data_IF_584347980295
#
_entry.id   IF_584347980295
#
_cell.length_a   1.000
_cell.length_b   1.000
_cell.length_c   1.000
_cell.angle_alpha   90.00
_cell.angle_beta   90.00
_cell.angle_gamma   90.00
#
_symmetry.space_group_name_H-M   'P 1'
#
loop_
_entity.id
_entity.type
_entity.pdbx_description
1 polymer ?
#
# COMPACT_ATOMS: atom_id res chain seq x y z
N UNK A 1 29.25 6.03 -2.81
CA UNK A 1 29.16 6.20 -1.49
C UNK A 1 28.40 4.70 -1.25
N UNK A 2 28.70 3.75 -0.51
CA UNK A 2 27.98 2.46 0.26
C UNK A 2 26.80 3.26 0.72
N UNK A 3 25.35 2.32 0.43
CA UNK A 3 24.41 2.80 0.79
C UNK A 3 24.51 2.45 2.22
N UNK A 4 23.44 3.17 3.15
CA UNK A 4 23.17 3.34 3.92
C UNK A 4 22.11 2.21 4.74
N UNK A 5 23.08 1.85 5.83
CA UNK A 5 21.79 0.82 6.90
C UNK A 5 20.37 1.47 6.61
N UNK A 6 18.89 0.59 7.01
CA UNK A 6 17.91 0.78 7.48
C UNK A 6 18.54 2.02 8.57
N UNK A 7 18.83 1.33 9.55
CA UNK A 7 19.03 2.51 10.68
C UNK A 7 19.56 3.83 10.62
N UNK A 8 20.94 3.42 9.82
CA UNK A 8 21.41 4.85 9.91
C UNK A 8 21.01 5.34 8.81
N UNK A 9 19.79 5.14 7.59
CA UNK A 9 18.81 6.11 7.09
C UNK A 9 18.02 6.88 8.04
N UNK A 10 17.33 5.80 8.58
CA UNK A 10 16.48 6.49 9.67
C UNK A 10 17.12 8.08 10.90
N UNK A 11 18.05 7.58 10.62
CA UNK A 11 18.89 8.36 11.39
C UNK A 11 19.22 10.30 11.09
N UNK A 12 19.86 9.93 9.62
CA UNK A 12 19.77 10.56 8.82
C UNK A 12 19.12 11.20 8.72
N UNK A 13 17.42 10.96 8.01
CA UNK A 13 16.12 11.40 7.93
C UNK A 13 15.80 12.32 8.99
N UNK A 14 15.91 11.54 10.38
CA UNK A 14 14.94 12.15 11.54
C UNK A 14 15.20 13.33 12.25
N UNK A 15 17.31 13.23 11.27
CA UNK A 15 18.10 14.36 12.18
C UNK A 15 17.75 15.74 10.74
N UNK A 16 17.36 15.25 9.98
CA UNK A 16 16.88 16.75 9.23
C UNK A 16 15.45 17.45 9.28
N UNK A 17 14.49 16.15 9.33
CA UNK A 17 13.04 16.08 9.50
C UNK A 17 12.02 15.80 10.75
N UNK A 18 11.60 16.48 11.17
CA UNK A 18 10.78 16.72 12.88
C UNK A 18 9.83 15.67 12.45
N UNK A 19 8.90 15.34 11.30
CA UNK A 19 8.06 14.84 11.01
C UNK A 19 7.89 13.83 9.81
N UNK A 20 7.38 12.69 9.35
CA UNK A 20 7.28 12.12 7.94
C UNK A 20 6.09 11.37 7.67
N UNK A 21 5.85 11.54 6.86
CA UNK A 21 4.35 10.63 6.25
C UNK A 21 4.91 9.23 5.70
N UNK A 22 3.82 8.48 6.32
CA UNK A 22 4.01 6.66 6.10
C UNK A 22 3.09 6.33 4.54
N UNK A 23 3.67 6.01 3.78
CA UNK A 23 3.36 4.92 3.00
C UNK A 23 2.87 3.52 3.20
N UNK A 24 1.64 3.50 4.00
CA UNK A 24 0.92 2.38 4.41
C UNK A 24 0.18 1.44 3.72
N UNK A 25 0.48 0.62 3.37
CA UNK A 25 -0.25 -0.99 2.62
C UNK A 25 -1.14 -1.80 3.68
N UNK A 26 -1.10 -1.37 4.56
CA UNK A 26 -1.75 -2.74 5.48
C UNK A 26 -0.69 -3.95 5.68
N UNK A 27 0.37 -3.67 4.78
CA UNK A 27 1.46 -4.74 4.50
C UNK A 27 1.85 -5.05 5.65
N UNK A 28 2.91 -6.58 6.32
CA UNK A 28 3.99 -6.57 7.12
C UNK A 28 5.12 -5.56 6.78
N UNK A 29 5.04 -5.28 5.48
CA UNK A 29 6.45 -4.52 5.39
C UNK A 29 6.22 -2.90 5.95
N UNK A 30 5.50 -2.50 5.16
CA UNK A 30 4.82 -1.39 5.92
C UNK A 30 4.19 -0.88 7.97
N UNK A 31 3.96 -1.99 8.02
CA UNK A 31 3.81 -2.33 9.34
C UNK A 31 5.32 -2.03 10.37
N UNK A 32 6.52 -3.00 9.78
CA UNK A 32 7.29 -2.79 10.28
C UNK A 32 8.19 -1.78 9.80
N UNK A 33 7.67 -0.82 8.65
CA UNK A 33 8.08 0.35 8.69
C UNK A 33 7.72 1.66 10.48
N UNK A 34 6.72 1.78 9.76
CA UNK A 34 6.19 2.68 11.39
C UNK A 34 6.26 2.40 12.48
N UNK A 35 6.88 0.83 12.92
CA UNK A 35 7.12 0.57 14.55
C UNK A 35 8.74 0.74 14.60
N UNK A 36 9.53 1.08 13.11
CA UNK A 36 11.07 1.37 13.16
C UNK A 36 10.76 3.19 13.47
N UNK A 37 10.14 3.87 12.88
CA UNK A 37 9.97 5.09 12.55
C UNK A 37 9.34 5.71 13.69
N UNK A 38 7.94 4.76 14.40
CA UNK A 38 7.22 5.79 15.27
C UNK A 38 7.71 5.98 16.30
N UNK A 39 9.09 6.63 16.85
CA UNK A 39 9.27 6.65 18.04
C UNK A 39 11.10 7.86 17.22
N UNK A 40 11.34 8.44 16.04
CA UNK A 40 12.38 9.01 16.10
C UNK A 40 11.54 10.13 15.30
N UNK A 41 10.47 10.42 15.24
CA UNK A 41 9.92 11.65 14.64
C UNK A 41 8.63 11.67 15.60
N UNK A 42 8.66 13.25 15.54
CA UNK A 42 6.88 13.87 16.59
C UNK A 42 6.46 14.00 16.22
N UNK A 43 5.99 13.56 14.73
CA UNK A 43 4.82 12.98 14.22
C UNK A 43 4.96 12.04 12.95
N UNK A 44 3.83 10.86 13.10
CA UNK A 44 3.87 10.38 11.59
C UNK A 44 2.37 10.15 11.33
N UNK A 45 2.29 10.19 10.04
CA UNK A 45 0.79 10.59 9.45
C UNK A 45 0.97 9.74 8.16
N UNK A 46 -0.06 8.32 8.81
CA UNK A 46 0.12 7.47 7.75
C UNK A 46 -0.75 7.34 6.67
N UNK A 47 -0.78 7.13 5.01
CA UNK A 47 -1.54 6.79 3.96
C UNK A 47 -1.79 5.72 3.91
N UNK A 48 -3.56 5.15 3.38
CA UNK A 48 -4.05 3.83 2.41
C UNK A 48 -3.98 4.36 1.44
N UNK A 49 -3.61 3.49 -0.14
CA UNK A 49 -3.98 3.84 -0.83
C UNK A 49 -5.21 2.37 -1.78
N UNK A 50 -6.48 2.69 -1.64
CA UNK A 50 -7.60 2.31 -1.86
C UNK A 50 -7.66 1.57 -3.41
N UNK A 51 -7.42 0.68 -3.57
CA UNK A 51 -7.93 0.57 -5.28
C UNK A 51 -9.50 0.30 -5.23
N UNK A 52 -10.33 -0.28 -4.30
CA UNK A 52 -11.75 0.18 -4.61
C UNK A 52 -12.25 0.48 -2.98
N UNK A 53 -12.96 1.67 -3.66
CA UNK A 53 -12.97 1.80 -1.48
C UNK A 53 -13.91 1.13 -0.84
N UNK A 54 -14.09 1.37 0.47
CA UNK A 54 -15.21 0.68 1.53
C UNK A 54 -15.06 -1.03 1.62
N UNK A 55 -14.04 -1.24 1.08
CA UNK A 55 -13.70 -2.82 1.15
C UNK A 55 -14.12 -3.25 2.66
N UNK A 56 -14.76 -3.87 3.26
CA UNK A 56 -15.04 -4.14 4.69
C UNK A 56 -13.94 -4.74 5.44
N UNK A 57 -13.65 -5.51 4.12
CA UNK A 57 -12.10 -7.04 5.01
C UNK A 57 -10.90 -5.89 4.94
N UNK A 58 -10.52 -4.48 4.08
CA UNK A 58 -9.48 -3.66 4.62
C UNK A 58 -10.05 -2.52 5.33
N UNK A 59 -10.81 -1.79 5.66
CA UNK A 59 -11.26 -1.05 6.54
C UNK A 59 -11.27 -1.81 8.06
N UNK A 60 -12.04 -3.14 8.34
CA UNK A 60 -12.03 -3.45 9.17
C UNK A 60 -10.33 -4.17 9.84
N UNK A 61 -9.51 -3.79 9.16
CA UNK A 61 -7.72 -4.14 9.15
C UNK A 61 -7.74 -2.88 9.71
N UNK A 62 -7.54 -1.73 9.00
CA UNK A 62 -7.45 -0.14 8.91
C UNK A 62 -7.18 0.32 10.10
N UNK A 63 -8.48 0.26 10.55
CA UNK A 63 -9.41 0.44 12.01
C UNK A 63 -8.66 -0.30 13.43
N UNK A 64 -7.96 -1.63 12.88
CA UNK A 64 -7.41 -2.76 14.36
C UNK A 64 -5.72 -1.99 14.26
N UNK A 65 -5.30 -1.45 13.17
CA UNK A 65 -4.13 -0.58 13.30
C UNK A 65 -4.13 0.69 13.84
N UNK A 66 -5.31 0.98 13.60
CA UNK A 66 -5.48 2.38 14.46
C UNK A 66 -5.68 2.43 15.76
N UNK A 67 -6.68 1.53 16.32
CA UNK A 67 -6.71 1.37 17.39
C UNK A 67 -5.81 0.79 17.67
N UNK A 68 -5.19 0.04 17.24
CA UNK A 68 -3.55 -0.53 18.19
C UNK A 68 -2.63 0.90 18.40
N UNK A 69 -2.12 1.34 17.06
CA UNK A 69 -1.52 2.07 16.98
C UNK A 69 -1.37 3.97 17.17
N UNK A 70 -2.87 3.96 17.98
CA UNK A 70 -3.17 5.20 18.91
C UNK A 70 -3.43 6.30 17.42
N UNK A 71 -3.10 6.06 16.24
CA UNK A 71 -2.95 6.65 15.01
C UNK A 71 -4.46 7.09 14.07
N UNK A 72 -4.65 7.86 13.10
CA UNK A 72 -5.50 7.61 11.81
C UNK A 72 -4.79 7.28 11.05
N UNK A 73 -5.20 6.61 9.58
CA UNK A 73 -4.90 6.49 8.23
C UNK A 73 -5.32 7.14 7.47
N UNK A 74 -5.24 8.17 6.78
CA UNK A 74 -6.00 8.93 5.42
C UNK A 74 -6.32 7.82 4.49
N UNK A 75 -7.42 7.19 4.15
CA UNK A 75 -7.72 6.78 2.69
C UNK A 75 -7.69 7.69 1.71
N UNK A 76 -7.00 7.01 0.50
CA UNK A 76 -6.93 8.00 -0.98
C UNK A 76 -6.69 7.40 -1.88
N UNK A 77 -7.67 7.45 -2.96
CA UNK A 77 -7.53 7.09 -4.23
C UNK A 77 -6.05 6.12 -4.76
N UNK A 78 -5.94 5.08 -4.86
CA UNK A 78 -4.45 4.62 -5.59
C UNK A 78 -4.61 5.07 -6.81
N UNK A 79 -3.20 5.54 -7.41
CA UNK A 79 -2.77 5.90 -8.80
C UNK A 79 -3.68 5.05 -9.57
N UNK A 80 -3.65 3.69 -9.35
CA UNK A 80 -4.11 2.86 -10.61
C UNK A 80 -5.70 2.60 -10.49
N UNK A 81 -6.38 3.12 -9.86
CA UNK A 81 -7.49 3.15 -9.91
C UNK A 81 -8.09 3.72 -10.85
N UNK A 82 -7.62 5.14 -11.14
CA UNK A 82 -8.00 6.12 -12.08
C UNK A 82 -7.45 6.06 -13.29
N UNK A 83 -5.92 5.09 -13.36
CA UNK A 83 -5.28 4.19 -14.97
C UNK A 83 -6.38 3.77 -15.36
N UNK A 84 -6.95 2.53 -14.54
CA UNK A 84 -7.13 1.10 -14.58
C UNK A 84 -8.81 1.97 -15.40
N UNK A 85 -9.73 2.74 -14.72
CA UNK A 85 -10.65 3.38 -15.32
C UNK A 85 -10.85 3.89 -16.89
N UNK A 86 -9.74 4.99 -16.84
CA UNK A 86 -9.54 5.54 -18.26
C UNK A 86 -9.15 4.27 -19.09
N UNK A 87 -7.75 3.74 -18.89
CA UNK A 87 -8.00 2.63 -19.66
C UNK A 87 -8.84 1.58 -19.84
N UNK A 88 -10.18 1.76 -19.48
CA UNK A 88 -11.64 0.68 -19.33
C UNK A 88 -11.25 -0.69 -19.05
N UNK A 89 -10.26 -0.37 -18.05
CA UNK A 89 -9.69 -2.31 -17.52
C UNK A 89 -10.92 -2.69 -16.83
N UNK A 90 -11.44 -3.67 -17.43
CA UNK A 90 -12.73 -5.04 -16.36
C UNK A 90 -13.63 -3.98 -17.01
N UNK A 91 -13.74 -3.16 -17.76
CA UNK A 91 -15.60 -2.71 -18.28
C UNK A 91 -16.29 -2.91 -19.27
N UNK A 92 -17.11 -2.95 -18.99
CA UNK A 92 -18.21 -3.49 -20.11
C UNK A 92 -17.94 -2.17 -21.45
N UNK A 93 -18.36 -2.49 -22.43
CA UNK A 93 -18.44 -1.33 -23.43
C UNK A 93 -19.41 -0.09 -23.47
N UNK A 94 -20.82 -0.26 -22.98
CA UNK A 94 -21.77 0.46 -22.15
C UNK A 94 -21.31 1.51 -21.16
N UNK A 95 -20.20 1.34 -20.49
CA UNK A 95 -19.35 2.19 -19.19
C UNK A 95 -18.78 3.26 -19.80
N UNK A 96 -18.15 2.86 -21.30
CA UNK A 96 -16.72 3.74 -21.60
C UNK A 96 -17.20 5.41 -21.57
N UNK A 97 -18.36 5.81 -22.12
CA UNK A 97 -19.13 7.07 -22.77
C UNK A 97 -18.93 8.13 -21.19
N UNK A 98 -19.34 7.15 -19.90
CA UNK A 98 -19.56 7.58 -18.56
C UNK A 98 -17.99 8.09 -17.91
N UNK A 99 -17.02 6.71 -18.51
CA UNK A 99 -16.00 7.58 -17.41
C UNK A 99 -15.26 7.75 -18.09
N UNK A 100 -15.13 8.25 -19.40
CA UNK A 100 -14.84 9.26 -19.97
C UNK A 100 -14.97 10.43 -19.78
N UNK A 101 -16.30 10.57 -19.55
CA UNK A 101 -17.36 11.87 -19.24
C UNK A 101 -16.90 12.54 -17.87
N UNK A 102 -16.48 11.36 -17.01
CA UNK A 102 -16.44 11.80 -15.41
C UNK A 102 -14.90 12.42 -15.37
N UNK A 103 -13.98 12.50 -16.61
CA UNK A 103 -12.41 13.54 -16.60
C UNK A 103 -11.53 13.40 -15.81
N UNK A 104 -11.30 11.96 -15.36
CA UNK A 104 -10.40 11.77 -14.08
C UNK A 104 -9.58 12.29 -14.22
N UNK A 105 -8.77 12.71 -13.08
CA UNK A 105 -7.40 13.32 -13.36
C UNK A 105 -6.41 12.28 -13.15
N UNK A 106 -4.93 12.65 -13.75
CA UNK A 106 -4.24 11.78 -13.85
C UNK A 106 -3.25 12.52 -12.73
N UNK A 107 -3.06 11.98 -11.69
CA UNK A 107 -1.78 11.90 -10.31
C UNK A 107 -1.18 10.69 -10.39
N UNK A 108 -0.19 10.38 -9.68
CA UNK A 108 1.19 10.14 -9.09
C UNK A 108 1.34 9.92 -7.61
N UNK A 109 2.20 9.34 -6.70
CA UNK A 109 2.54 9.49 -5.86
C UNK A 109 2.98 10.86 -4.97
N UNK A 110 3.62 11.74 -6.23
CA UNK A 110 4.29 13.35 -5.66
C UNK A 110 3.25 13.57 -5.50
N UNK A 111 2.21 13.60 -6.14
CA UNK A 111 0.64 14.42 -6.03
C UNK A 111 0.02 13.67 -4.59
N UNK A 112 0.18 12.66 -4.36
CA UNK A 112 -0.69 11.75 -3.21
C UNK A 112 0.47 12.42 -1.96
N UNK A 113 1.99 12.70 -1.91
CA UNK A 113 2.55 13.42 -1.00
C UNK A 113 2.20 14.70 -0.60
N UNK A 114 2.04 15.68 -1.83
CA UNK A 114 1.56 17.02 -1.53
C UNK A 114 0.52 17.14 -1.11
N UNK A 115 -0.92 16.73 -1.60
CA UNK A 115 -1.64 16.43 -0.98
C UNK A 115 -1.69 16.38 0.35
N UNK A 116 -1.16 15.13 1.08
CA UNK A 116 -0.80 15.16 2.54
C UNK A 116 0.15 15.91 3.29
N UNK A 117 0.65 16.61 2.39
CA UNK A 117 1.62 17.54 3.29
C UNK A 117 0.38 19.04 3.08
N UNK A 118 -0.14 19.48 2.14
CA UNK A 118 -1.08 20.59 2.35
C UNK A 118 -2.37 19.88 3.64
N UNK A 119 -3.09 18.68 3.35
CA UNK A 119 -4.16 18.02 4.54
C UNK A 119 -3.24 18.31 6.05
N UNK A 120 -2.13 18.04 6.32
CA UNK A 120 -2.09 18.45 7.72
C UNK A 120 -0.75 19.17 7.79
N UNK A 121 -0.79 20.52 7.00
CA UNK A 121 0.25 21.23 7.12
C UNK A 121 1.32 21.09 7.60
N UNK A 122 1.94 20.38 6.38
CA UNK A 122 3.55 19.95 6.37
C UNK A 122 4.27 20.43 5.65
N UNK A 123 5.49 20.56 5.97
CA UNK A 123 6.88 21.04 4.80
C UNK A 123 6.39 20.32 3.70
N UNK A 124 6.55 20.22 2.33
CA UNK A 124 6.45 20.10 0.86
C UNK A 124 7.66 19.42 0.80
N UNK A 125 8.63 19.49 1.27
CA UNK A 125 9.88 18.67 1.17
C UNK A 125 9.69 17.22 2.51
N UNK A 126 8.70 17.20 3.30
CA UNK A 126 8.35 16.81 4.43
C UNK A 126 8.60 14.56 3.72
N UNK A 127 9.30 14.11 4.38
CA UNK A 127 9.98 12.83 4.19
C UNK A 127 9.07 11.45 4.84
N UNK A 128 8.49 10.20 2.85
CA UNK A 128 7.85 9.77 3.03
C UNK A 128 8.43 8.08 3.04
N UNK A 129 8.50 7.67 4.42
CA UNK A 129 8.66 6.26 4.57
C UNK A 129 8.18 5.16 3.42
N UNK A 130 8.56 4.35 3.35
CA UNK A 130 8.54 3.41 2.53
C UNK A 130 8.95 2.14 2.63
N UNK A 131 8.01 0.93 3.33
CA UNK A 131 8.36 -0.39 3.92
C UNK A 131 9.12 -1.45 3.05
N UNK A 132 9.55 -1.13 1.67
CA UNK A 132 9.92 -2.00 0.87
C UNK A 132 11.42 -2.76 1.36
N UNK A 133 11.16 -3.88 1.89
CA UNK A 133 12.34 -5.12 1.86
C UNK A 133 13.17 -5.09 0.91
N UNK A 134 14.40 -5.57 1.36
CA UNK A 134 15.41 -6.34 0.40
C UNK A 134 15.67 -7.89 0.47
N UNK A 135 15.22 -8.18 0.54
CA UNK A 135 15.05 -9.85 1.57
C UNK A 135 16.19 -11.05 0.28
N UNK A 136 15.86 -10.76 -0.95
CA UNK A 136 16.72 -11.65 -1.83
C UNK A 136 16.62 -11.18 -3.02
N UNK A 137 15.98 -10.51 -4.07
CA UNK A 137 15.63 -10.52 -5.73
C UNK A 137 16.86 -9.68 -5.76
N UNK A 138 17.28 -10.26 -6.74
CA UNK A 138 18.90 -9.15 -7.80
C UNK A 138 18.39 -8.30 -7.92
N UNK A 139 17.08 -7.85 -8.97
CA UNK A 139 16.63 -6.80 -9.15
C UNK A 139 16.44 -5.42 -8.03
N UNK A 140 16.02 -5.73 -7.14
CA UNK A 140 15.59 -4.98 -5.96
C UNK A 140 16.52 -4.41 -5.45
N UNK A 141 18.08 -5.36 -4.69
CA UNK A 141 19.20 -5.03 -4.57
C UNK A 141 20.06 -4.06 -5.54
N UNK A 142 19.77 -4.71 -6.55
CA UNK A 142 20.74 -3.57 -7.56
C UNK A 142 19.84 -2.05 -7.40
N UNK A 143 18.74 -2.04 -7.39
CA UNK A 143 18.01 -0.83 -7.40
C UNK A 143 18.11 -0.14 -6.38
N UNK A 144 18.04 -0.46 -5.35
CA UNK A 144 18.67 0.31 -3.77
C UNK A 144 19.97 0.30 -3.72
N UNK A 145 20.97 -0.62 -4.50
CA UNK A 145 22.29 0.17 -4.21
C UNK A 145 22.90 1.02 -5.40
N UNK A 146 21.98 1.44 -6.58
CA UNK A 146 21.83 2.76 -7.46
C UNK A 146 21.19 3.30 -7.19
N UNK A 147 20.09 3.71 -6.72
CA UNK A 147 19.15 4.92 -5.91
C UNK A 147 19.51 5.32 -4.28
N UNK A 148 20.37 4.59 -3.51
CA UNK A 148 20.35 4.29 -2.48
C UNK A 148 18.80 4.23 -1.40
N UNK A 149 19.09 4.54 -0.09
CA UNK A 149 17.91 4.24 1.09
C UNK A 149 17.46 5.53 1.30
N UNK A 150 17.53 6.84 0.44
CA UNK A 150 17.35 8.06 0.76
C UNK A 150 16.76 8.34 -1.04
N UNK A 151 15.91 8.67 -1.47
CA UNK A 151 15.50 8.95 -2.51
C UNK A 151 15.29 10.98 -2.50
N UNK A 152 16.01 11.46 -2.75
CA UNK A 152 15.71 12.85 -2.53
C UNK A 152 14.99 13.55 -3.19
N UNK A 153 14.98 12.99 -4.74
CA UNK A 153 13.91 13.22 -5.38
C UNK A 153 12.56 13.05 -5.76
N UNK A 154 11.70 11.97 -4.93
CA UNK A 154 10.85 11.90 -4.57
C UNK A 154 10.39 11.76 -2.70
N UNK A 155 11.13 12.45 -2.31
CA UNK A 155 11.10 12.89 -0.98
C UNK A 155 10.89 11.40 -0.25
N UNK A 156 11.57 10.28 -0.38
CA UNK A 156 11.48 9.14 -0.21
C UNK A 156 12.51 8.10 0.49
N UNK A 157 12.14 7.42 1.42
CA UNK A 157 13.44 6.73 2.62
C UNK A 157 12.57 5.54 2.94
N UNK A 158 13.53 4.25 3.22
CA UNK A 158 13.26 3.05 3.61
C UNK A 158 14.15 2.47 4.34
N UNK A 159 13.28 2.95 5.66
CA UNK A 159 13.52 2.95 7.08
C UNK A 159 14.04 1.12 7.45
N UNK A 160 13.70 0.29 7.02
CA UNK A 160 13.75 -1.27 7.12
C UNK A 160 14.22 -2.22 5.91
N UNK A 161 14.85 -1.54 4.64
CA UNK A 161 15.43 -2.26 3.67
C UNK A 161 15.99 -3.12 3.62
N UNK A 162 16.79 -3.05 4.73
CA UNK A 162 17.82 -4.15 5.00
C UNK A 162 17.26 -5.08 6.41
N UNK A 163 15.98 -5.25 6.45
CA UNK A 163 15.63 -6.07 7.42
C UNK A 163 15.45 -7.48 6.46
N UNK A 164 15.39 -8.04 7.58
CA UNK A 164 15.69 -10.10 7.42
C UNK A 164 14.86 -10.60 8.31
N UNK A 165 13.63 -11.94 7.69
CA UNK A 165 12.68 -11.95 8.17
C UNK A 165 12.69 -12.48 9.26
N UNK A 166 13.85 -12.67 10.34
CA UNK A 166 14.29 -12.48 11.44
C UNK A 166 13.67 -11.27 12.31
N UNK A 167 14.41 -10.14 11.56
CA UNK A 167 13.64 -8.76 11.96
C UNK A 167 12.47 -8.72 12.50
N UNK A 168 11.68 -8.62 11.21
CA UNK A 168 10.70 -8.34 11.24
C UNK A 168 9.70 -9.04 12.25
N UNK A 169 9.67 -11.02 12.40
CA UNK A 169 9.45 -11.40 13.62
C UNK A 169 9.80 -11.06 14.26
N UNK A 170 10.87 -10.75 15.13
CA UNK A 170 11.20 -10.23 16.34
C UNK A 170 10.26 -8.42 16.74
N UNK A 171 10.78 -8.11 15.94
CA UNK A 171 9.87 -6.53 15.88
C UNK A 171 8.12 -6.80 16.16
N UNK A 172 7.68 -7.93 15.04
CA UNK A 172 6.25 -7.91 15.81
C UNK A 172 6.14 -8.53 16.64
N UNK A 173 6.33 -9.55 17.47
CA UNK A 173 6.35 -10.40 18.47
C UNK A 173 6.89 -9.24 19.74
N UNK A 174 7.85 -8.40 19.68
CA UNK A 174 8.07 -7.44 20.66
C UNK A 174 6.94 -6.46 20.39
N UNK A 175 6.45 -5.71 19.66
CA UNK A 175 5.25 -5.46 19.93
C UNK A 175 3.74 -5.75 19.54
N UNK A 176 3.36 -6.76 20.36
CA UNK A 176 2.44 -8.03 20.01
C UNK A 176 1.52 -7.53 18.58
N UNK A 177 2.35 -7.49 17.57
CA UNK A 177 1.74 -6.62 15.96
C UNK A 177 0.53 -8.27 15.18
N UNK A 178 -0.92 -8.19 15.39
CA UNK A 178 -1.33 -9.11 14.72
C UNK A 178 -1.62 -8.61 13.05
N UNK A 179 -1.08 -9.80 12.17
CA UNK A 179 -1.78 -9.30 10.44
C UNK A 179 -3.32 -9.33 10.85
N UNK A 180 -3.72 -8.51 9.42
CA UNK A 180 -5.16 -8.63 9.36
C UNK A 180 -5.62 -9.98 8.70
N UNK A 181 -6.69 -10.58 8.83
CA UNK A 181 -7.53 -11.51 8.56
C UNK A 181 -7.18 -11.63 6.99
N UNK A 182 -6.98 -10.48 6.19
CA UNK A 182 -6.60 -10.64 5.07
C UNK A 182 -5.20 -11.78 4.71
N UNK A 183 -4.82 -11.20 5.36
CA UNK A 183 -2.89 -12.13 5.43
C UNK A 183 -2.99 -13.40 5.39
N UNK A 184 -4.11 -13.81 6.39
CA UNK A 184 -4.20 -15.14 6.18
C UNK A 184 -5.24 -16.00 5.21
N UNK A 185 -5.86 -15.59 3.92
CA UNK A 185 -6.50 -15.45 2.82
C UNK A 185 -5.19 -15.39 1.87
N UNK A 186 -4.26 -14.22 1.67
CA UNK A 186 -3.96 -13.70 0.50
C UNK A 186 -2.54 -14.10 0.31
N UNK A 187 -2.21 -14.10 1.97
CA UNK A 187 -0.27 -14.45 2.16
C UNK A 187 0.40 -12.85 1.67
N UNK A 188 -0.66 -12.13 1.82
CA UNK A 188 -0.05 -10.61 1.44
C UNK A 188 -0.97 -9.66 1.22
N UNK A 189 -0.86 -8.12 1.51
CA UNK A 189 -1.80 -7.15 1.36
C UNK A 189 -2.64 -7.43 0.28
N UNK A 190 -3.61 -6.47 -0.24
CA UNK A 190 -4.62 -6.84 -1.20
C UNK A 190 -3.99 -5.47 -2.45
N UNK A 191 -3.65 -6.45 -3.52
CA UNK A 191 -2.47 -4.85 -4.20
C UNK A 191 -3.54 -4.85 -5.30
N UNK A 192 -4.32 -6.00 -6.09
CA UNK A 192 -4.54 -6.07 -7.79
C UNK A 192 -5.91 -6.76 -7.40
N UNK A 193 -6.50 -6.81 -8.79
CA UNK A 193 -7.70 -7.22 -9.20
C UNK A 193 -7.75 -9.04 -10.34
N UNK A 194 -6.35 -9.63 -9.76
CA UNK A 194 -6.32 -10.67 -10.58
C UNK A 194 -6.99 -11.96 -9.55
N UNK A 195 -6.67 -13.10 -10.14
CA UNK A 195 -7.85 -14.19 -9.67
C UNK A 195 -7.00 -14.66 -8.36
N UNK A 196 -5.63 -14.26 -7.94
CA UNK A 196 -4.74 -14.85 -7.04
C UNK A 196 -5.92 -13.64 -5.52
N UNK A 197 -6.63 -12.79 -5.85
CA UNK A 197 -7.33 -11.77 -5.15
C UNK A 197 -9.16 -12.44 -5.10
N UNK A 198 -9.49 -12.11 -6.66
CA UNK A 198 -11.09 -12.15 -6.95
C UNK A 198 -11.96 -13.68 -6.49
N UNK A 199 -10.89 -14.65 -6.35
CA UNK A 199 -11.15 -15.95 -6.44
C UNK A 199 -11.35 -15.98 -4.89
N UNK A 200 -10.73 -15.71 -3.73
CA UNK A 200 -10.82 -15.77 -2.49
C UNK A 200 -11.73 -14.44 -1.53
N UNK A 201 -11.57 -13.61 -2.58
CA UNK A 201 -12.71 -11.96 -1.80
C UNK A 201 -14.28 -13.04 -2.41
N UNK A 202 -14.46 -13.76 -3.93
CA UNK A 202 -15.56 -14.22 -3.94
C UNK A 202 -16.28 -15.35 -3.13
N UNK A 203 -15.40 -16.01 -2.37
CA UNK A 203 -15.70 -17.10 -1.65
C UNK A 203 -16.05 -16.80 0.05
N UNK A 204 -14.99 -15.92 0.09
CA UNK A 204 -15.19 -15.37 1.96
C UNK A 204 -15.63 -13.94 2.35
N UNK A 205 -15.57 -12.61 1.09
CA UNK A 205 -15.99 -11.53 1.86
C UNK A 205 -17.15 -10.85 0.18
N UNK A 206 -18.02 -11.55 -0.03
CA UNK A 206 -18.99 -11.51 -0.73
C UNK A 206 -19.33 -10.54 -1.30
N UNK A 207 -19.66 -9.81 -0.47
CA UNK A 207 -20.19 -8.28 -0.69
C UNK A 207 -19.13 -7.42 -0.79
N UNK A 208 -18.05 -7.57 -0.36
CA UNK A 208 -16.71 -6.67 -0.99
C UNK A 208 -16.16 -7.24 -2.10
N UNK A 209 -16.71 -8.20 -2.64
CA UNK A 209 -16.62 -8.46 -4.53
C UNK A 209 -17.70 -8.36 -4.96
N UNK A 210 -19.10 -7.93 -4.41
CA UNK A 210 -20.25 -7.17 -5.26
C UNK A 210 -19.38 -5.71 -5.41
N UNK A 211 -18.81 -4.99 -4.53
CA UNK A 211 -18.51 -3.57 -4.24
C UNK A 211 -17.56 -3.84 -6.09
N UNK A 212 -16.06 -4.54 -5.70
CA UNK A 212 -15.71 -4.43 -7.00
C UNK A 212 -15.91 -4.78 -8.02
N UNK A 213 -17.04 -5.92 -8.42
CA UNK A 213 -18.13 -5.48 -9.84
C UNK A 213 -19.20 -4.77 -9.71
N UNK A 214 -19.54 -3.51 -8.70
CA UNK A 214 -19.88 -2.19 -8.76
C UNK A 214 -18.53 -1.14 -9.64
N UNK A 215 -17.46 -1.60 -9.06
CA UNK A 215 -16.26 -0.20 -9.78
C UNK A 215 -15.42 -1.21 -11.20
N UNK A 216 -15.71 -2.76 -10.96
CA UNK A 216 -15.00 -3.31 -12.01
C UNK A 216 -15.64 -4.68 -12.57
N UNK A 217 -17.18 -4.23 -13.58
CA UNK A 217 -17.98 -5.69 -13.65
C UNK A 217 -17.40 -6.54 -14.59
N UNK A 218 -16.41 -6.31 -15.35
CA UNK A 218 -15.79 -7.39 -15.85
C UNK A 218 -14.74 -8.11 -15.16
N UNK A 219 -14.33 -8.16 -13.68
CA UNK A 219 -13.75 -8.96 -12.83
C UNK A 219 -14.39 -10.30 -12.73
N UNK A 220 -15.67 -10.28 -13.13
CA UNK A 220 -16.71 -11.79 -13.04
C UNK A 220 -15.96 -12.31 -14.08
N UNK A 221 -15.26 -12.20 -15.14
CA UNK A 221 -15.21 -12.81 -16.28
C UNK A 221 -13.92 -13.19 -16.39
N UNK A 222 -12.86 -13.04 -15.09
CA UNK A 222 -11.93 -13.32 -14.93
C UNK A 222 -12.00 -15.04 -14.31
N UNK A 223 -13.02 -15.14 -13.53
CA UNK A 223 -13.43 -15.71 -12.17
C UNK A 223 -13.84 -16.85 -13.25
N UNK A 224 -15.16 -16.27 -14.45
CA UNK A 224 -15.86 -17.34 -14.87
C UNK A 224 -14.93 -18.38 -16.16
N UNK A 225 -14.14 -17.56 -16.95
CA UNK A 225 -12.72 -18.23 -17.19
C UNK A 225 -11.62 -18.99 -16.09
N UNK A 226 -11.63 -19.06 -15.44
CA UNK A 226 -11.14 -20.04 -14.29
C UNK A 226 -12.34 -21.32 -14.14
N UNK A 227 -13.21 -21.09 -14.05
CA UNK A 227 -14.17 -21.65 -13.45
C UNK A 227 -14.38 -23.13 -14.50
N UNK A 228 -14.78 -22.46 -16.22
CA UNK A 228 -14.51 -23.04 -17.52
C UNK A 228 -13.36 -24.09 -17.27
N UNK A 229 -12.62 -23.58 -17.01
CA UNK A 229 -11.13 -24.46 -17.51
C UNK A 229 -10.28 -25.75 -16.43
N UNK A 230 -10.92 -25.41 -15.08
CA UNK A 230 -10.10 -25.78 -13.74
C UNK A 230 -11.74 -26.09 -13.35
N UNK A 231 -12.92 -25.81 -12.91
CA UNK A 231 -14.16 -26.00 -12.30
C UNK A 231 -14.53 -26.88 -13.10
N UNK A 232 -14.72 -28.61 -12.76
CA UNK A 232 -15.68 -29.66 -12.80
C UNK A 232 -16.99 -28.63 -13.12
N UNK A 233 -17.47 -28.88 -14.42
CA UNK A 233 -19.21 -28.81 -14.17
C UNK A 233 -19.86 -29.70 -13.09
#
# INVERSE_FOLDING_TARGET
MPILSGKMTLEKVASEHRQSILAFSAGKDSIAAYLAIRKRFAAVYPYYLYLVPELEFVEEQLELYEQQFGFKITRLPHPALYQMLRAHVFQPPKHTAVIDAAGLADFGYADIRLMMCGMFDLPPDTPVANGTRVEKRAKQRLSMQRHGSIVKSQCQYYPVWDWKKQDLLHCFKRNHVRLGSDYQIFGCSFDSLDLRFLLPIKKFYPRDYQKILEFFPLCELEIFRWECTFGKN
#
